data_IF_613781267950
#
_entry.id   IF_613781267950
#
_cell.length_a   1.000
_cell.length_b   1.000
_cell.length_c   1.000
_cell.angle_alpha   90.00
_cell.angle_beta   90.00
_cell.angle_gamma   90.00
#
_symmetry.space_group_name_H-M   'P 1'
#
loop_
_entity.id
_entity.type
_entity.pdbx_description
1 polymer ?
#
# COMPACT_ATOMS: atom_id res chain seq x y z
N UNK A 1 9.15 -3.56 -30.28
CA UNK A 1 8.53 -5.00 -29.63
C UNK A 1 7.27 -4.06 -28.73
N UNK A 2 6.36 -5.24 -28.39
CA UNK A 2 4.82 -4.44 -27.89
C UNK A 2 4.85 -3.88 -27.04
N UNK A 3 4.29 -2.92 -26.65
CA UNK A 3 4.13 -2.01 -25.40
C UNK A 3 4.00 -3.23 -24.47
N UNK A 4 4.27 -3.43 -22.80
CA UNK A 4 3.89 -4.04 -22.17
C UNK A 4 2.54 -3.15 -21.37
N UNK A 5 1.88 -4.11 -21.32
CA UNK A 5 0.15 -3.70 -20.39
C UNK A 5 0.82 -4.34 -18.64
N UNK A 6 0.42 -3.36 -17.89
CA UNK A 6 0.66 -3.53 -16.63
C UNK A 6 -0.85 -3.05 -15.73
N UNK A 7 -1.57 -3.99 -14.75
CA UNK A 7 -2.50 -3.93 -14.18
C UNK A 7 -2.18 -4.08 -13.24
N UNK A 8 -2.00 -2.47 -12.30
CA UNK A 8 -1.93 -2.20 -11.00
C UNK A 8 -3.12 -2.26 -10.04
N UNK A 9 -3.19 -3.28 -9.31
CA UNK A 9 -4.60 -3.03 -8.21
C UNK A 9 -3.91 -2.76 -6.64
N UNK A 10 -4.70 -1.81 -6.57
CA UNK A 10 -4.55 -1.09 -5.30
C UNK A 10 -5.90 -1.01 -4.48
N UNK A 11 -5.62 -0.70 -3.27
CA UNK A 11 -6.84 -0.21 -2.61
C UNK A 11 -7.06 0.79 -2.38
N UNK A 12 -5.35 1.88 -2.27
CA UNK A 12 -5.93 3.05 -1.80
C UNK A 12 -5.19 3.91 -3.56
N UNK A 13 -6.04 4.56 -3.96
CA UNK A 13 -5.54 5.91 -4.72
C UNK A 13 -5.95 7.42 -4.73
N UNK A 14 -5.80 8.16 -4.82
CA UNK A 14 -6.66 9.92 -4.82
C UNK A 14 -7.92 9.60 -5.46
N UNK A 15 -8.46 10.62 -4.25
CA UNK A 15 -8.18 11.17 -3.28
C UNK A 15 -8.01 10.51 -2.23
N UNK A 16 -8.20 9.15 -1.90
CA UNK A 16 -8.46 8.39 -1.42
C UNK A 16 -6.85 8.00 -1.13
N UNK A 17 -6.05 8.39 -0.57
CA UNK A 17 -4.76 7.83 0.02
C UNK A 17 -4.33 7.78 1.56
N UNK A 18 -4.34 7.04 2.56
CA UNK A 18 -4.03 7.24 3.56
C UNK A 18 -2.59 6.75 3.92
N UNK A 19 -2.29 5.79 3.75
CA UNK A 19 -1.07 4.95 4.13
C UNK A 19 0.08 5.72 3.17
N UNK A 20 1.08 4.95 3.28
CA UNK A 20 2.64 4.99 2.67
C UNK A 20 2.57 3.82 1.62
N UNK A 21 1.47 2.67 1.72
CA UNK A 21 1.35 1.47 0.58
C UNK A 21 0.86 2.68 -0.87
N UNK A 22 -0.60 3.44 -0.85
CA UNK A 22 -0.95 4.07 -1.91
C UNK A 22 -0.17 5.33 -2.08
N UNK A 23 0.72 5.91 -1.21
CA UNK A 23 1.81 6.81 -1.55
C UNK A 23 3.11 6.22 -2.60
N UNK A 24 3.09 5.20 -2.17
CA UNK A 24 3.82 4.52 -2.71
C UNK A 24 3.33 3.94 -4.23
N UNK A 25 2.44 3.49 -4.54
CA UNK A 25 1.73 2.45 -5.56
C UNK A 25 1.48 4.20 -6.32
N UNK A 26 0.98 5.06 -6.16
CA UNK A 26 1.11 6.20 -7.12
C UNK A 26 1.83 6.67 -7.40
N UNK A 27 3.48 6.84 -6.69
CA UNK A 27 4.46 7.46 -6.94
C UNK A 27 5.25 6.54 -8.39
N UNK A 28 5.46 4.99 -8.02
CA UNK A 28 5.44 3.73 -8.74
C UNK A 28 4.66 3.93 -10.18
N UNK A 29 3.25 4.31 -10.51
CA UNK A 29 2.60 4.44 -11.29
C UNK A 29 2.97 5.22 -12.11
N UNK A 30 3.37 6.52 -11.30
CA UNK A 30 3.60 7.71 -12.71
C UNK A 30 5.27 7.72 -12.75
N UNK A 31 6.32 6.95 -12.27
CA UNK A 31 7.31 6.63 -13.05
C UNK A 31 7.60 5.65 -13.85
N UNK A 32 6.60 4.49 -13.64
CA UNK A 32 6.34 3.46 -14.86
C UNK A 32 5.53 4.31 -15.90
N UNK A 33 4.62 5.11 -16.21
CA UNK A 33 3.72 5.61 -17.36
C UNK A 33 4.94 6.75 -17.72
N UNK A 34 6.00 6.78 -17.02
CA UNK A 34 6.97 7.77 -17.98
C UNK A 34 7.95 7.04 -19.32
N UNK A 35 7.38 5.11 -19.03
CA UNK A 35 8.48 4.44 -19.59
C UNK A 35 7.66 4.51 -21.05
N UNK A 36 7.92 4.51 -22.41
CA UNK A 36 7.24 4.44 -23.34
C UNK A 36 7.00 2.90 -23.84
N UNK A 37 7.92 2.41 -23.28
CA UNK A 37 7.35 0.71 -23.17
C UNK A 37 6.23 -0.26 -22.71
N UNK A 38 5.83 0.86 -21.49
CA UNK A 38 4.89 0.01 -20.64
C UNK A 38 3.83 1.40 -20.17
N UNK A 39 2.33 0.54 -20.52
CA UNK A 39 1.18 0.69 -20.52
C UNK A 39 0.85 0.53 -19.01
N UNK A 40 0.15 1.17 -18.08
CA UNK A 40 0.00 1.22 -17.02
C UNK A 40 -2.09 1.51 -17.25
N UNK A 41 -2.59 0.24 -16.78
CA UNK A 41 -3.98 0.62 -16.21
C UNK A 41 -3.55 0.47 -14.62
N UNK A 42 -4.35 1.40 -13.56
CA UNK A 42 -4.81 1.38 -12.60
C UNK A 42 -6.20 0.85 -12.04
N UNK A 43 -6.49 -0.47 -11.06
CA UNK A 43 -7.68 -0.54 -10.97
C UNK A 43 -7.50 -0.38 -9.28
N UNK A 44 -8.68 0.21 -8.75
CA UNK A 44 -8.49 0.75 -7.11
C UNK A 44 -10.16 0.72 -6.86
N UNK A 45 -9.41 0.26 -5.54
CA UNK A 45 -11.38 0.41 -4.52
C UNK A 45 -11.71 2.02 -4.63
N UNK A 46 -12.92 1.84 -4.33
CA UNK A 46 -13.84 3.20 -4.40
C UNK A 46 -14.75 3.26 -6.08
N UNK A 47 -14.88 4.60 -6.00
CA UNK A 47 -15.90 5.21 -6.87
C UNK A 47 -14.90 5.78 -8.31
N UNK A 48 -15.39 6.10 -9.35
CA UNK A 48 -15.18 6.57 -10.08
C UNK A 48 -13.58 7.52 -10.03
N UNK A 49 -12.61 6.99 -10.77
CA UNK A 49 -11.41 8.33 -11.03
C UNK A 49 -11.34 8.67 -12.68
N UNK A 50 -10.84 10.12 -12.20
CA UNK A 50 -10.40 10.45 -14.24
C UNK A 50 -9.00 9.18 -14.49
N UNK A 51 -8.22 9.17 -13.51
CA UNK A 51 -7.07 8.28 -14.36
C UNK A 51 -6.88 7.03 -13.64
N UNK A 52 -7.84 6.36 -13.32
CA UNK A 52 -7.84 4.68 -13.04
C UNK A 52 -9.38 4.18 -12.93
N UNK A 53 -9.46 2.94 -12.71
CA UNK A 53 -10.67 1.96 -12.55
C UNK A 53 -11.28 2.23 -11.38
N UNK A 54 -12.51 2.49 -11.30
CA UNK A 54 -12.62 2.78 -9.47
C UNK A 54 -13.80 1.63 -9.38
N UNK A 55 -13.76 0.60 -8.31
CA UNK A 55 -14.71 -0.11 -8.27
C UNK A 55 -15.25 -0.19 -6.56
N UNK A 56 -16.49 0.13 -6.62
CA UNK A 56 -16.96 0.21 -5.55
C UNK A 56 -17.60 -1.47 -4.64
N UNK A 57 -17.53 -1.50 -3.59
CA UNK A 57 -18.00 -2.77 -2.55
C UNK A 57 -19.32 -3.01 -3.57
N UNK A 58 -19.54 -4.51 -4.20
CA UNK A 58 -20.90 -4.48 -4.84
C UNK A 58 -22.17 -4.35 -3.21
N UNK A 59 -23.56 -3.51 -3.58
CA UNK A 59 -24.37 -3.81 -3.23
C UNK A 59 -24.71 -4.59 -1.97
N UNK A 60 -25.15 -6.33 -2.26
CA UNK A 60 -25.17 -7.23 -1.72
C UNK A 60 -24.11 -7.20 -0.63
N UNK A 61 -22.87 -7.03 -0.69
CA UNK A 61 -21.82 -6.90 0.26
C UNK A 61 -22.09 -6.08 1.02
N UNK A 62 -21.72 -4.56 1.25
CA UNK A 62 -22.11 -3.78 1.81
C UNK A 62 -22.17 -3.48 3.02
N UNK A 63 -23.06 -4.55 3.70
CA UNK A 63 -23.11 -4.96 5.54
C UNK A 63 -22.66 -5.64 5.81
N UNK A 64 -21.42 -6.53 5.11
CA UNK A 64 -20.73 -7.56 5.16
C UNK A 64 -19.21 -6.80 5.93
N UNK A 65 -18.68 -8.68 6.88
CA UNK A 65 -17.84 -7.52 7.56
C UNK A 65 -16.94 -6.97 6.31
N UNK A 66 -15.82 -6.14 6.55
CA UNK A 66 -14.50 -5.17 5.73
C UNK A 66 -13.62 -6.45 4.95
N UNK A 67 -13.38 -7.74 5.21
CA UNK A 67 -12.58 -8.78 4.72
C UNK A 67 -13.54 -9.13 3.63
N UNK A 68 -14.47 -9.34 3.87
CA UNK A 68 -15.92 -10.34 2.67
C UNK A 68 -15.94 -9.08 1.60
N UNK A 69 -16.39 -7.86 2.11
CA UNK A 69 -16.37 -6.67 0.88
C UNK A 69 -15.06 -6.37 -0.15
N UNK A 70 -13.69 -6.98 0.69
CA UNK A 70 -12.59 -6.64 -0.03
C UNK A 70 -12.21 -8.04 -1.17
N UNK A 71 -13.01 -8.88 -0.77
CA UNK A 71 -12.80 -10.20 -2.15
C UNK A 71 -14.28 -10.15 -2.40
N UNK A 72 -14.98 -9.55 -2.49
CA UNK A 72 -15.91 -9.34 -3.61
C UNK A 72 -15.83 -8.28 -4.89
N UNK A 73 -15.29 -6.89 -4.11
CA UNK A 73 -14.13 -6.03 -4.87
C UNK A 73 -13.68 -6.63 -5.62
N UNK A 74 -12.65 -7.76 -5.19
CA UNK A 74 -11.38 -8.56 -6.01
C UNK A 74 -11.72 -8.86 -6.80
N UNK A 75 -12.92 -9.69 -6.94
CA UNK A 75 -13.80 -10.46 -7.76
C UNK A 75 -14.23 -9.20 -9.15
N UNK A 76 -14.56 -8.51 -9.05
CA UNK A 76 -15.18 -7.39 -10.04
C UNK A 76 -14.17 -6.85 -10.73
N UNK A 77 -12.77 -6.34 -9.70
CA UNK A 77 -11.82 -5.90 -10.52
C UNK A 77 -11.04 -7.47 -11.23
N UNK A 78 -10.91 -8.57 -11.43
CA UNK A 78 -9.99 -9.62 -11.66
C UNK A 78 -10.75 -9.85 -13.15
N UNK A 79 -12.35 -9.43 -13.09
CA UNK A 79 -12.66 -9.34 -14.64
C UNK A 79 -12.79 -8.72 -15.36
N UNK A 80 -12.11 -7.78 -14.95
CA UNK A 80 -11.81 -6.59 -15.94
C UNK A 80 -10.36 -6.43 -16.57
N UNK A 81 -9.49 -7.36 -15.90
CA UNK A 81 -8.09 -7.31 -16.00
C UNK A 81 -7.62 -8.69 -17.21
N UNK A 82 -8.51 -8.96 -18.32
CA UNK A 82 -8.10 -9.90 -19.38
C UNK A 82 -7.63 -8.91 -20.49
N UNK A 83 -6.71 -7.86 -20.38
CA UNK A 83 -6.19 -6.80 -21.69
C UNK A 83 -4.74 -6.61 -21.08
N UNK A 84 -4.38 -7.10 -19.73
CA UNK A 84 -3.58 -6.87 -19.40
C UNK A 84 -2.02 -8.16 -19.47
N UNK A 85 -0.68 -8.19 -19.88
CA UNK A 85 0.14 -8.81 -19.91
C UNK A 85 0.54 -9.31 -18.22
N UNK A 86 0.39 -8.69 -17.11
CA UNK A 86 0.75 -8.93 -16.15
C UNK A 86 0.13 -8.29 -15.10
N UNK A 87 -0.40 -8.61 -13.89
CA UNK A 87 -0.91 -7.82 -12.59
C UNK A 87 0.25 -7.49 -11.62
N UNK A 88 0.01 -6.94 -11.10
CA UNK A 88 0.74 -5.97 -10.21
C UNK A 88 -0.54 -6.01 -9.10
N UNK A 89 -0.33 -6.51 -7.81
CA UNK A 89 -1.26 -6.04 -6.78
C UNK A 89 -0.40 -5.93 -5.35
N UNK A 90 -1.17 -4.61 -5.01
CA UNK A 90 -0.50 -4.03 -3.49
C UNK A 90 -1.16 -3.79 -1.99
N UNK A 91 -1.04 -4.83 -1.01
CA UNK A 91 -1.57 -5.44 0.05
C UNK A 91 -2.30 -6.63 -0.52
N UNK A 92 -2.86 -6.85 1.05
CA UNK A 92 -3.89 -8.01 0.80
C UNK A 92 -4.79 -8.05 0.66
N UNK A 93 -5.52 -6.39 1.04
CA UNK A 93 -7.02 -5.72 -0.15
C UNK A 93 -6.77 -5.88 -1.24
N UNK A 94 -6.08 -5.98 -2.13
CA UNK A 94 -6.27 -5.89 -3.83
C UNK A 94 -5.32 -7.61 -4.23
N UNK A 95 -5.06 -7.78 -3.06
CA UNK A 95 -3.88 -9.37 -4.09
C UNK A 95 -4.86 -10.23 -4.38
N UNK A 96 -6.15 -10.70 -4.15
CA UNK A 96 -6.85 -11.76 -4.76
C UNK A 96 -7.82 -11.31 -5.89
N UNK A 97 -7.88 -10.10 -6.47
CA UNK A 97 -8.02 -9.81 -7.68
C UNK A 97 -7.00 -9.93 -8.67
N UNK A 98 -5.71 -9.49 -8.29
CA UNK A 98 -4.30 -10.24 -9.30
C UNK A 98 -4.56 -11.75 -9.59
N UNK A 99 -4.59 -12.41 -7.99
CA UNK A 99 -4.90 -14.04 -7.92
C UNK A 99 -5.45 -14.60 -8.81
N UNK A 100 -7.07 -14.46 -8.90
CA UNK A 100 -8.29 -15.03 -9.77
C UNK A 100 -7.67 -14.28 -11.38
N UNK A 101 -7.44 -12.85 -11.75
CA UNK A 101 -7.05 -12.71 -13.03
C UNK A 101 -6.21 -13.98 -13.31
N UNK A 102 -5.10 -13.79 -12.66
CA UNK A 102 -3.75 -14.71 -13.23
C UNK A 102 -4.53 -16.17 -13.51
N UNK A 103 -5.07 -17.28 -12.41
CA UNK A 103 -6.03 -18.48 -12.80
C UNK A 103 -6.90 -18.16 -14.24
N UNK A 104 -7.73 -17.28 -14.39
CA UNK A 104 -8.65 -17.12 -15.42
C UNK A 104 -7.88 -16.70 -16.51
N UNK A 105 -7.18 -16.06 -16.72
CA UNK A 105 -6.77 -15.16 -17.77
C UNK A 105 -5.07 -15.99 -18.17
N UNK A 106 -4.56 -16.73 -17.34
CA UNK A 106 -3.10 -17.56 -17.31
C UNK A 106 -1.94 -15.98 -17.58
N UNK A 107 -2.11 -15.10 -17.05
CA UNK A 107 -1.27 -14.03 -16.69
C UNK A 107 -0.78 -14.10 -15.38
N UNK A 108 1.01 -13.34 -15.56
CA UNK A 108 1.71 -13.47 -14.68
C UNK A 108 1.15 -12.71 -13.35
N UNK A 109 1.02 -12.93 -11.75
CA UNK A 109 0.79 -12.11 -11.13
C UNK A 109 1.79 -11.61 -10.21
N UNK A 110 2.19 -10.43 -10.17
CA UNK A 110 3.36 -9.68 -9.20
C UNK A 110 2.54 -9.33 -7.74
N UNK A 111 3.54 -9.70 -6.81
CA UNK A 111 2.61 -9.35 -5.38
C UNK A 111 3.80 -8.60 -4.91
N UNK A 112 3.38 -6.85 -4.20
CA UNK A 112 4.31 -6.36 -3.54
C UNK A 112 4.04 -6.48 -1.92
N UNK A 113 4.93 -7.03 -1.02
CA UNK A 113 5.11 -6.74 -0.27
C UNK A 113 5.49 -5.96 0.82
N UNK A 114 4.08 -4.92 1.36
CA UNK A 114 4.08 -3.91 2.38
C UNK A 114 4.42 -3.84 3.56
N UNK A 115 3.52 -4.93 4.04
CA UNK A 115 3.56 -5.90 5.30
C UNK A 115 2.84 -7.40 5.37
N UNK A 116 2.65 -7.43 6.44
CA UNK A 116 2.24 -9.04 6.33
C UNK A 116 1.36 -9.13 7.02
N UNK A 117 0.23 -9.79 6.98
CA UNK A 117 -0.78 -10.03 8.21
C UNK A 117 -0.80 -10.90 9.46
N UNK A 118 0.49 -12.21 9.16
CA UNK A 118 0.79 -12.62 9.92
C UNK A 118 1.61 -12.30 11.34
N UNK A 119 2.18 -11.20 10.76
CA UNK A 119 3.22 -9.86 11.39
C UNK A 119 2.51 -8.93 12.13
N UNK A 120 1.43 -9.42 12.06
CA UNK A 120 0.38 -8.00 12.39
C UNK A 120 -1.16 -8.42 13.55
N UNK A 121 -0.71 -9.29 14.99
CA UNK A 121 -1.68 -9.92 15.44
C UNK A 121 -2.70 -9.03 15.63
N UNK A 122 -2.57 -7.74 15.91
CA UNK A 122 -3.46 -7.06 16.26
C UNK A 122 -4.17 -6.44 15.81
N UNK A 123 -4.43 -6.81 14.32
CA UNK A 123 -5.76 -6.61 13.14
C UNK A 123 -5.89 -7.49 13.67
N UNK A 124 -6.38 -8.77 14.26
CA UNK A 124 -7.80 -9.67 14.73
C UNK A 124 -8.25 -8.75 15.50
N UNK A 125 -7.95 -7.72 16.41
CA UNK A 125 -8.56 -6.89 17.61
C UNK A 125 -9.70 -5.95 16.33
N UNK A 126 -9.15 -5.17 14.96
CA UNK A 126 -10.03 -4.81 14.15
C UNK A 126 -10.97 -5.09 13.14
N UNK A 127 -10.65 -6.55 12.83
CA UNK A 127 -11.46 -7.01 11.53
C UNK A 127 -11.85 -7.77 12.44
N UNK A 128 -11.83 -8.44 13.29
CA UNK A 128 -12.80 -9.36 14.04
C UNK A 128 -12.39 -10.89 13.24
N UNK A 129 -13.40 -11.48 12.91
CA UNK A 129 -13.53 -12.83 12.06
C UNK A 129 -12.89 -12.34 10.66
N UNK A 130 -12.67 -11.03 10.05
CA UNK A 130 -12.18 -10.79 8.58
C UNK A 130 -10.76 -10.98 8.99
N UNK A 131 -10.41 -11.32 10.14
CA UNK A 131 -8.26 -11.74 10.09
C UNK A 131 -8.41 -12.76 9.36
N UNK A 132 -9.20 -13.59 9.68
CA UNK A 132 -8.97 -15.36 8.89
C UNK A 132 -8.88 -14.79 7.82
N UNK A 133 -9.83 -14.16 7.23
CA UNK A 133 -9.91 -13.90 5.65
C UNK A 133 -8.89 -13.54 4.84
N UNK A 134 -8.28 -12.40 5.94
CA UNK A 134 -7.22 -11.27 4.84
C UNK A 134 -5.97 -12.23 5.33
N UNK A 135 -5.65 -12.90 6.12
CA UNK A 135 -4.68 -14.44 5.96
C UNK A 135 -4.43 -14.74 5.33
N UNK A 136 -5.65 -15.49 5.01
CA UNK A 136 -5.82 -16.69 4.33
C UNK A 136 -5.60 -16.37 3.03
N UNK A 137 -6.05 -15.19 2.57
CA UNK A 137 -6.47 -14.39 0.89
C UNK A 137 -5.09 -13.90 0.79
N UNK A 138 -4.17 -13.45 1.39
CA UNK A 138 -2.97 -12.92 1.86
C UNK A 138 -1.77 -14.41 1.17
N UNK A 139 -2.11 -15.68 2.18
CA UNK A 139 -1.30 -16.57 2.10
C UNK A 139 -1.52 -17.18 0.72
N UNK A 140 -2.71 -17.42 0.14
CA UNK A 140 -3.21 -17.75 -1.41
C UNK A 140 -2.62 -16.91 -2.50
N UNK A 141 -2.44 -15.43 -2.23
CA UNK A 141 -1.70 -14.72 -3.44
C UNK A 141 -0.26 -14.62 -2.92
N UNK A 142 0.11 -15.06 -2.07
CA UNK A 142 1.59 -14.81 -2.15
C UNK A 142 2.37 -16.68 -2.71
N UNK A 143 1.08 -17.38 -2.44
CA UNK A 143 1.67 -19.17 -2.81
C UNK A 143 1.61 -18.96 -4.07
N UNK A 144 0.75 -18.56 -4.89
CA UNK A 144 0.24 -18.47 -5.76
C UNK A 144 1.38 -17.08 -7.14
N UNK A 145 1.83 -16.34 -6.11
CA UNK A 145 2.55 -15.32 -7.27
C UNK A 145 3.34 -15.86 -8.23
N UNK A 146 3.20 -15.18 -9.31
CA UNK A 146 5.10 -15.34 -10.46
C UNK A 146 6.14 -14.66 -9.74
N UNK A 147 5.89 -13.50 -9.21
CA UNK A 147 6.90 -13.13 -8.20
C UNK A 147 6.52 -12.24 -6.88
N UNK A 148 7.39 -12.21 -5.74
CA UNK A 148 7.03 -11.40 -4.99
C UNK A 148 8.28 -10.54 -4.97
N UNK A 149 7.85 -8.83 -4.57
CA UNK A 149 8.80 -7.53 -4.16
C UNK A 149 8.42 -7.04 -2.97
N UNK A 150 9.74 -7.60 -2.30
CA UNK A 150 9.83 -7.46 -0.85
C UNK A 150 10.38 -5.98 -0.98
N UNK A 151 10.15 -4.98 -0.41
CA UNK A 151 10.52 -3.47 -0.23
C UNK A 151 11.85 -3.32 0.38
N UNK A 152 12.14 -4.71 1.05
CA UNK A 152 13.44 -4.12 2.15
C UNK A 152 14.06 -6.09 1.84
N UNK A 153 15.22 -6.26 2.64
CA UNK A 153 15.91 -6.97 3.33
C UNK A 153 15.22 -8.33 4.02
N UNK A 154 14.76 -6.88 5.31
CA UNK A 154 13.49 -7.87 6.30
C UNK A 154 12.76 -8.03 5.58
N UNK A 155 11.98 -7.67 4.85
CA UNK A 155 10.75 -8.00 4.20
C UNK A 155 10.98 -8.80 4.00
N UNK A 156 11.89 -9.57 2.96
CA UNK A 156 11.92 -10.65 2.36
C UNK A 156 12.24 -11.90 3.23
N UNK A 157 13.30 -11.90 3.90
CA UNK A 157 13.03 -12.52 5.47
C UNK A 157 11.77 -13.29 5.72
N UNK A 158 11.26 -12.21 6.49
CA UNK A 158 9.85 -11.90 6.42
C UNK A 158 9.11 -12.96 5.92
N UNK A 159 8.65 -12.59 4.79
CA UNK A 159 7.90 -13.61 3.79
C UNK A 159 8.46 -14.58 3.68
N UNK A 160 9.66 -14.94 3.70
CA UNK A 160 9.81 -16.75 3.32
C UNK A 160 9.62 -17.42 5.13
N UNK A 161 9.71 -16.66 6.04
CA UNK A 161 9.16 -17.34 7.33
C UNK A 161 8.44 -17.60 7.53
N UNK A 162 6.71 -16.36 6.82
CA UNK A 162 5.99 -16.50 6.77
C UNK A 162 5.28 -17.39 6.07
N UNK A 163 5.56 -17.83 5.02
CA UNK A 163 4.91 -18.31 3.92
C UNK A 163 5.93 -19.44 3.76
N UNK A 164 6.43 -20.63 4.53
CA UNK A 164 7.36 -21.39 3.92
C UNK A 164 7.67 -21.83 2.80
N UNK A 165 6.41 -21.97 2.37
CA UNK A 165 5.77 -23.06 0.71
C UNK A 165 6.32 -22.18 -0.11
N UNK A 166 6.51 -20.75 -0.09
CA UNK A 166 6.92 -20.03 -1.11
C UNK A 166 8.49 -20.31 -1.88
N UNK A 167 8.77 -20.14 -2.67
CA UNK A 167 10.04 -20.06 -3.55
C UNK A 167 10.98 -19.27 -3.46
N UNK A 168 11.99 -19.27 -3.02
CA UNK A 168 12.83 -18.26 -2.05
C UNK A 168 12.99 -17.61 -3.78
N UNK A 169 13.22 -18.42 -4.56
CA UNK A 169 14.02 -17.88 -5.81
C UNK A 169 12.68 -17.10 -6.64
N UNK A 170 11.14 -16.43 -6.83
CA UNK A 170 10.22 -15.78 -6.52
C UNK A 170 10.42 -14.49 -5.97
N UNK A 171 11.32 -14.47 -4.73
CA UNK A 171 11.03 -13.47 -3.49
C UNK A 171 12.38 -12.25 -3.82
N UNK A 172 11.87 -10.88 -4.46
CA UNK A 172 12.86 -10.52 -5.05
C UNK A 172 13.11 -9.28 -4.17
N UNK A 173 14.18 -8.90 -3.55
CA UNK A 173 13.84 -7.28 -3.02
C UNK A 173 14.19 -6.19 -3.51
N UNK A 174 13.16 -5.09 -4.18
CA UNK A 174 13.28 -3.86 -4.75
C UNK A 174 12.56 -2.98 -3.68
N UNK A 175 13.93 -2.12 -3.49
CA UNK A 175 13.20 -1.08 -1.92
C UNK A 175 12.57 0.31 -2.82
N UNK A 176 11.55 0.82 -2.25
CA UNK A 176 10.47 2.09 -2.38
C UNK A 176 11.58 2.96 -2.93
N UNK A 177 11.32 3.86 -4.05
CA UNK A 177 12.05 4.98 -4.26
C UNK A 177 11.60 6.21 -4.07
N UNK A 178 12.50 7.30 -4.40
CA UNK A 178 11.64 8.33 -3.82
C UNK A 178 12.08 9.47 -5.39
N UNK A 179 11.12 10.11 -5.35
CA UNK A 179 11.22 11.24 -6.84
C UNK A 179 12.78 12.57 -5.80
N UNK A 180 13.65 12.47 -5.76
CA UNK A 180 14.85 13.41 -5.46
C UNK A 180 15.22 15.05 -6.30
N UNK A 181 14.67 14.82 -7.06
CA UNK A 181 14.20 16.67 -7.54
C UNK A 181 13.18 17.46 -6.63
N UNK A 182 11.48 16.60 -6.44
CA UNK A 182 10.72 16.43 -5.28
C UNK A 182 10.87 16.99 -4.46
N UNK A 183 11.70 15.64 -3.47
CA UNK A 183 12.13 15.70 -2.00
C UNK A 183 13.31 16.29 -2.17
N UNK A 184 13.84 17.70 -2.51
CA UNK A 184 15.17 17.83 -2.46
C UNK A 184 14.76 18.91 -0.91
N UNK A 185 16.20 19.19 -0.54
CA UNK A 185 16.64 19.85 0.67
C UNK A 185 16.02 21.34 0.12
N UNK A 186 15.04 22.40 0.81
CA UNK A 186 14.37 23.68 0.83
C UNK A 186 14.74 24.18 1.62
N UNK A 187 15.47 25.45 1.41
CA UNK A 187 15.78 26.34 2.80
C UNK A 187 14.44 27.83 2.68
N UNK A 188 13.67 27.46 2.51
CA UNK A 188 12.43 27.91 2.38
C UNK A 188 11.75 27.89 3.64
N UNK A 189 11.87 29.06 4.63
CA UNK A 189 11.38 29.55 5.94
C UNK A 189 9.75 29.27 5.58
N UNK A 190 9.09 30.29 4.79
CA UNK A 190 7.85 30.47 4.32
C UNK A 190 6.53 29.59 4.89
N UNK A 191 7.22 28.36 4.87
CA UNK A 191 6.51 27.47 5.08
C UNK A 191 6.01 27.03 6.75
N UNK A 192 7.24 26.68 7.20
CA UNK A 192 7.18 27.59 8.90
C UNK A 192 6.52 28.06 9.89
N UNK A 193 7.05 29.18 8.95
CA UNK A 193 6.61 30.80 9.58
C UNK A 193 4.93 30.54 9.31
N UNK A 194 4.55 30.67 8.27
CA UNK A 194 2.84 30.14 8.05
C UNK A 194 2.27 29.33 9.64
N UNK A 195 2.53 28.47 10.02
CA UNK A 195 2.29 27.85 11.01
C UNK A 195 3.07 28.19 12.41
N UNK A 196 3.45 29.33 12.26
CA UNK A 196 4.30 30.04 13.62
C UNK A 196 5.39 29.53 13.76
N UNK A 197 6.34 28.17 13.28
CA UNK A 197 7.42 28.10 13.94
C UNK A 197 8.53 29.01 13.45
N UNK A 198 8.84 29.95 14.45
CA UNK A 198 10.17 30.56 14.31
C UNK A 198 11.86 30.30 14.39
N UNK A 199 11.77 28.90 15.20
CA UNK A 199 12.91 28.64 16.07
C UNK A 199 13.01 26.89 15.57
N UNK A 200 14.10 26.33 15.84
CA UNK A 200 14.52 25.03 15.60
C UNK A 200 13.41 23.90 15.92
N UNK A 201 13.23 22.99 15.15
CA UNK A 201 12.24 22.06 15.45
C UNK A 201 12.30 20.93 14.92
N UNK A 202 11.57 19.75 15.59
CA UNK A 202 11.71 18.59 15.02
C UNK A 202 9.95 18.42 14.39
N UNK A 203 9.88 17.48 13.53
CA UNK A 203 8.70 17.11 12.68
C UNK A 203 8.45 15.63 12.58
N UNK A 204 6.81 15.47 13.02
CA UNK A 204 6.51 14.26 13.20
C UNK A 204 5.47 13.88 11.65
N UNK A 205 5.95 13.04 10.60
CA UNK A 205 5.32 12.98 9.99
C UNK A 205 4.51 11.35 9.83
N UNK A 206 2.99 11.52 9.81
CA UNK A 206 2.54 10.79 9.96
C UNK A 206 1.08 10.09 10.50
N UNK A 207 0.34 9.42 10.69
CA UNK A 207 -1.17 9.34 11.13
C UNK A 207 -0.50 9.00 13.22
N UNK A 208 -1.98 9.67 13.63
CA UNK A 208 -2.38 9.49 14.75
C UNK A 208 -2.46 7.91 15.31
N UNK A 209 -1.71 7.17 15.39
CA UNK A 209 -1.86 5.64 15.75
C UNK A 209 -0.78 5.40 16.45
N UNK A 210 -1.16 4.13 17.37
CA UNK A 210 -0.07 3.44 17.82
C UNK A 210 1.10 3.00 17.53
N UNK A 211 0.77 2.82 16.58
CA UNK A 211 1.98 1.66 15.83
C UNK A 211 3.12 3.26 15.74
N UNK A 212 2.79 4.16 15.39
CA UNK A 212 3.46 5.26 14.91
C UNK A 212 4.04 5.85 15.98
N UNK A 213 3.73 5.80 17.40
CA UNK A 213 4.30 6.14 18.60
C UNK A 213 4.38 6.90 19.13
N UNK A 214 3.58 7.94 18.90
CA UNK A 214 3.31 9.69 19.16
C UNK A 214 3.17 9.78 20.45
N UNK A 215 2.43 9.15 21.33
CA UNK A 215 2.97 8.86 22.75
C UNK A 215 3.91 9.10 23.45
N UNK A 216 4.77 8.15 22.64
CA UNK A 216 6.29 7.84 23.69
C UNK A 216 7.18 8.98 22.68
N UNK A 217 6.72 9.86 22.40
CA UNK A 217 7.17 11.00 20.80
C UNK A 217 7.28 12.10 22.31
N UNK A 218 5.35 12.35 22.74
CA UNK A 218 5.40 13.30 23.43
C UNK A 218 5.61 13.05 24.93
N UNK A 219 6.11 12.12 25.47
CA UNK A 219 6.49 11.95 26.98
C UNK A 219 8.20 12.19 26.69
N UNK A 220 8.53 11.64 25.64
CA UNK A 220 10.20 12.07 25.19
C UNK A 220 9.91 13.39 25.69
N UNK A 221 9.69 14.32 24.34
CA UNK A 221 9.22 15.57 24.20
C UNK A 221 9.35 16.87 25.45
N UNK A 222 9.08 16.12 26.69
CA UNK A 222 9.58 16.35 28.20
C UNK A 222 10.76 17.16 28.53
N UNK A 223 11.64 16.02 28.26
CA UNK A 223 12.79 16.69 28.29
C UNK A 223 13.86 17.05 27.59
N UNK A 224 13.09 17.40 26.24
CA UNK A 224 13.64 18.18 25.19
C UNK A 224 13.41 19.90 25.75
N UNK A 225 14.82 20.70 25.72
CA UNK A 225 14.94 22.27 25.68
C UNK A 225 13.92 22.71 25.03
N UNK A 226 13.12 24.00 25.89
CA UNK A 226 12.08 24.51 25.15
C UNK A 226 12.18 25.82 23.96
N UNK A 227 13.24 26.11 23.63
CA UNK A 227 13.90 26.18 22.02
C UNK A 227 13.77 25.67 21.07
N UNK A 228 13.49 24.37 20.96
CA UNK A 228 12.97 23.66 20.22
C UNK A 228 11.12 23.35 20.16
N UNK A 229 10.94 23.69 18.84
CA UNK A 229 9.58 22.93 18.84
C UNK A 229 9.43 21.81 18.23
N UNK A 230 8.03 21.19 18.41
CA UNK A 230 7.29 19.57 18.14
C UNK A 230 6.26 19.98 16.52
N UNK A 231 7.01 19.82 15.73
CA UNK A 231 5.62 20.23 14.35
C UNK A 231 4.66 18.62 14.19
N UNK A 232 3.79 18.58 14.16
CA UNK A 232 3.22 17.20 13.79
C UNK A 232 2.39 17.25 12.41
N UNK A 233 2.87 17.42 11.68
CA UNK A 233 2.16 16.83 10.27
C UNK A 233 1.47 15.31 10.33
N UNK A 234 0.27 15.59 10.74
CA UNK A 234 -0.72 14.34 11.12
C UNK A 234 -1.71 14.37 10.49
N UNK A 235 -2.60 13.62 10.11
CA UNK A 235 -3.92 13.08 9.90
C UNK A 235 -4.72 12.61 11.17
N UNK A 236 -5.72 12.99 10.65
CA UNK A 236 -6.67 12.11 12.02
C UNK A 236 -6.51 11.14 12.31
N UNK A 237 -6.92 10.44 13.81
CA UNK A 237 -6.25 9.19 14.08
C UNK A 237 -7.86 8.02 13.13
N UNK A 238 -6.79 7.30 12.96
CA UNK A 238 -8.08 5.99 13.27
C UNK A 238 -8.73 5.56 14.33
N UNK A 239 -9.46 5.55 13.91
CA UNK A 239 -11.09 5.12 14.54
C UNK A 239 -11.12 3.36 15.10
#
# INVERSE_FOLDING_TARGET
MSELKVGIVTKEWPPAIYGGAGVHVLQLTQALRTNKDVHVDVHCFGGKRDDAFGYETPSEFTSSNPAVQAIATDLEIATNLSNVDLVHSHTWYANMAGHFASLQYSIPHIVSAHSLEPLRPWKAEQLGGGYAISSWAEKTAYEGAAAIIAVSDGMRADVLAAYPSVDPSKVVTIRNGVDTAKFAPNNDASVPAKYGVTGPYAIFVGRITRQKGLAHLLRAWKEVPAEYGLVLAAGSPDE
#
